data_IF_112584886080
#
_entry.id   IF_112584886080
#
_cell.length_a   1.000
_cell.length_b   1.000
_cell.length_c   1.000
_cell.angle_alpha   90.00
_cell.angle_beta   90.00
_cell.angle_gamma   90.00
#
_symmetry.space_group_name_H-M   'P 1'
#
loop_
_entity.id
_entity.type
_entity.pdbx_description
1 polymer ?
#
# COMPACT_ATOMS: atom_id res chain seq x y z
N UNK A 1 -12.31 2.90 -26.18
CA UNK A 1 -10.74 3.07 -25.48
C UNK A 1 -10.66 3.92 -24.22
N UNK A 2 -10.98 3.40 -23.23
CA UNK A 2 -11.10 4.04 -21.59
C UNK A 2 -10.30 4.98 -21.84
N UNK A 3 -10.73 6.37 -21.17
CA UNK A 3 -9.83 7.16 -20.56
C UNK A 3 -9.24 6.79 -19.10
N UNK A 4 -7.29 7.45 -19.35
CA UNK A 4 -6.24 7.40 -18.41
C UNK A 4 -6.44 8.43 -18.32
N UNK A 5 -6.22 8.69 -17.00
CA UNK A 5 -5.68 10.29 -16.84
C UNK A 5 -4.37 9.40 -15.64
N UNK A 6 -2.94 10.21 -15.48
CA UNK A 6 -2.12 10.05 -14.37
C UNK A 6 -2.70 11.09 -13.51
N UNK A 7 -2.60 10.96 -11.95
CA UNK A 7 -2.60 11.40 -10.80
C UNK A 7 -1.44 11.79 -10.64
N UNK A 8 -0.59 11.17 -10.28
CA UNK A 8 0.82 11.01 -9.81
C UNK A 8 1.49 10.02 -10.12
N UNK A 9 3.08 10.67 -10.08
CA UNK A 9 3.66 10.00 -10.68
C UNK A 9 5.31 10.34 -9.77
N UNK A 10 6.20 9.29 -9.13
CA UNK A 10 7.03 9.49 -8.24
C UNK A 10 8.32 8.32 -8.38
N UNK A 11 9.37 8.12 -7.71
CA UNK A 11 9.90 7.18 -8.23
C UNK A 11 10.02 6.54 -6.29
N UNK A 12 10.11 5.44 -6.35
CA UNK A 12 10.33 4.69 -5.38
C UNK A 12 12.11 4.39 -5.31
N UNK A 13 12.61 3.97 -3.64
CA UNK A 13 13.69 4.03 -3.09
C UNK A 13 14.71 3.52 -3.81
N UNK A 14 14.17 2.37 -4.55
CA UNK A 14 15.00 2.11 -5.64
C UNK A 14 15.32 2.97 -7.37
N UNK A 15 14.97 3.85 -7.53
CA UNK A 15 14.26 4.52 -8.61
C UNK A 15 14.09 4.48 -9.79
N UNK A 16 12.87 3.43 -8.79
CA UNK A 16 11.86 3.12 -10.28
C UNK A 16 10.95 3.92 -10.01
N UNK A 17 10.49 4.44 -11.43
CA UNK A 17 8.96 5.21 -11.70
C UNK A 17 7.84 4.19 -11.27
N UNK A 18 6.78 5.16 -10.85
CA UNK A 18 5.59 4.36 -10.35
C UNK A 18 4.47 5.73 -10.64
N UNK A 19 3.37 5.27 -10.95
CA UNK A 19 2.11 6.34 -11.32
C UNK A 19 1.13 5.64 -10.50
N UNK A 20 0.48 6.75 -10.27
CA UNK A 20 -1.25 6.66 -10.09
C UNK A 20 -1.43 7.15 -10.64
N UNK A 21 -2.48 6.22 -11.67
CA UNK A 21 -3.51 5.96 -12.65
C UNK A 21 -4.65 6.02 -12.08
N UNK A 22 -5.99 6.75 -12.83
CA UNK A 22 -7.23 6.73 -12.74
C UNK A 22 -7.69 6.01 -13.93
N UNK A 23 -8.34 5.30 -14.13
CA UNK A 23 -9.01 4.25 -15.26
C UNK A 23 -10.47 4.14 -15.63
N UNK A 24 -10.99 4.84 -16.08
CA UNK A 24 -12.51 5.03 -16.26
C UNK A 24 -13.56 4.12 -16.31
N UNK A 25 -14.33 3.75 -15.30
CA UNK A 25 -15.22 2.95 -14.93
C UNK A 25 -14.10 1.25 -14.42
N UNK A 26 -13.01 1.81 -13.68
CA UNK A 26 -12.44 0.80 -13.52
C UNK A 26 -11.48 1.35 -12.35
N UNK A 27 -11.21 2.15 -11.67
CA UNK A 27 -10.92 2.94 -10.71
C UNK A 27 -9.22 2.99 -11.08
N UNK A 28 -8.80 2.93 -9.59
CA UNK A 28 -7.37 3.82 -9.73
C UNK A 28 -6.38 2.19 -9.34
N UNK A 29 -5.35 2.88 -10.41
CA UNK A 29 -4.27 1.60 -10.64
C UNK A 29 -2.60 2.56 -10.07
N UNK A 30 -1.85 1.52 -9.55
CA UNK A 30 -0.59 1.47 -9.45
C UNK A 30 0.54 1.09 -9.98
N UNK A 31 0.92 1.87 -11.10
CA UNK A 31 1.84 0.75 -12.01
C UNK A 31 3.16 1.35 -12.31
N UNK A 32 4.33 0.31 -12.77
CA UNK A 32 5.33 0.82 -13.05
C UNK A 32 5.03 1.32 -14.74
N UNK A 33 6.21 1.61 -15.62
CA UNK A 33 6.42 1.81 -16.95
C UNK A 33 5.92 0.53 -17.78
N UNK A 34 6.40 -0.86 -16.66
CA UNK A 34 6.14 -2.09 -17.27
C UNK A 34 5.22 -3.29 -16.94
N UNK A 35 4.25 -2.86 -15.77
CA UNK A 35 3.35 -4.08 -15.36
C UNK A 35 2.48 -2.66 -14.35
N UNK A 36 1.46 -3.14 -13.71
CA UNK A 36 0.39 -3.22 -12.92
C UNK A 36 0.87 -3.48 -11.42
N UNK A 37 0.91 -2.70 -10.36
CA UNK A 37 1.16 -3.12 -8.74
C UNK A 37 -0.11 -3.51 -8.54
N UNK A 38 -0.74 -2.64 -8.15
CA UNK A 38 -1.90 -3.08 -7.74
C UNK A 38 -3.22 -1.92 -8.18
N UNK A 39 -4.14 -2.22 -7.36
CA UNK A 39 -5.48 -1.60 -8.04
C UNK A 39 -6.61 -1.30 -7.15
N UNK A 40 -7.15 -0.22 -6.79
CA UNK A 40 -8.21 0.08 -5.65
C UNK A 40 -9.46 0.92 -6.50
N UNK A 41 -10.21 0.43 -5.25
CA UNK A 41 -11.66 1.48 -5.73
C UNK A 41 -11.65 2.34 -5.23
N UNK A 42 -10.68 3.01 -3.93
CA UNK A 42 -11.33 4.53 -3.76
C UNK A 42 -9.43 4.88 -4.35
N UNK A 43 -9.76 6.18 -4.34
CA UNK A 43 -8.54 7.44 -4.27
C UNK A 43 -7.59 7.39 -3.14
N UNK A 44 -8.38 7.53 -2.07
CA UNK A 44 -7.33 7.56 -0.94
C UNK A 44 -6.95 6.12 -0.60
N UNK A 45 -7.33 5.12 -1.64
CA UNK A 45 -6.55 3.88 -0.67
C UNK A 45 -5.19 3.72 -1.53
N UNK A 46 -5.60 4.19 -3.09
CA UNK A 46 -4.72 4.26 -3.86
C UNK A 46 -3.26 4.90 -3.30
N UNK A 47 -3.84 6.37 -2.67
CA UNK A 47 -2.82 7.26 -2.23
C UNK A 47 -1.91 6.66 -1.45
N UNK A 48 -3.05 6.28 -0.22
CA UNK A 48 -2.22 5.29 0.86
C UNK A 48 -0.88 4.27 -0.02
N UNK A 49 -1.51 3.35 -0.67
CA UNK A 49 -0.92 2.31 -1.09
C UNK A 49 0.73 2.96 -1.81
N UNK A 50 0.31 3.68 -2.83
CA UNK A 50 1.28 4.94 -3.72
C UNK A 50 2.34 5.53 -3.06
N UNK A 51 2.40 5.92 -1.58
CA UNK A 51 3.44 6.76 -0.61
C UNK A 51 3.78 5.74 -0.01
N UNK A 52 2.91 4.90 0.44
CA UNK A 52 4.12 3.69 1.05
C UNK A 52 5.06 2.45 -0.26
N UNK A 53 4.84 2.76 -1.47
CA UNK A 53 5.79 1.81 -2.50
C UNK A 53 6.85 3.22 -2.84
N UNK A 54 6.63 4.36 -2.95
CA UNK A 54 7.81 5.39 -2.78
C UNK A 54 8.65 4.86 -1.84
N UNK A 55 8.48 4.80 -0.32
CA UNK A 55 9.49 4.03 0.66
C UNK A 55 9.90 2.99 0.70
N UNK A 56 9.80 1.99 -0.37
CA UNK A 56 9.94 0.77 -0.28
C UNK A 56 10.67 0.12 -1.41
N UNK A 57 11.45 -0.70 -1.23
CA UNK A 57 12.68 -1.21 -2.24
C UNK A 57 12.41 -2.68 -2.82
N UNK A 58 13.13 -3.15 -3.66
CA UNK A 58 12.90 -4.39 -3.60
C UNK A 58 11.30 -4.77 -5.04
N UNK A 59 11.21 -6.09 -4.77
CA UNK A 59 9.76 -6.52 -5.55
C UNK A 59 8.84 -5.76 -5.60
N UNK A 60 8.56 -4.55 -6.38
CA UNK A 60 7.54 -3.83 -6.22
C UNK A 60 6.09 -4.23 -6.47
N UNK A 61 6.47 -5.45 -6.92
CA UNK A 61 4.47 -6.03 -7.36
C UNK A 61 3.96 -6.95 -6.13
N UNK A 62 5.20 -7.86 -5.62
CA UNK A 62 5.12 -8.36 -4.13
C UNK A 62 4.60 -7.06 -3.12
N UNK A 63 5.47 -6.12 -2.73
CA UNK A 63 4.43 -4.83 -2.49
C UNK A 63 3.21 -4.33 -2.50
N UNK A 64 3.20 -4.24 -3.90
CA UNK A 64 1.83 -3.54 -4.12
C UNK A 64 0.91 -4.74 -4.11
N UNK A 65 1.31 -6.06 -3.97
CA UNK A 65 -0.06 -7.05 -3.56
C UNK A 65 -0.24 -7.15 -1.78
N UNK A 66 1.15 -7.44 -1.15
CA UNK A 66 0.92 -6.80 0.11
C UNK A 66 0.19 -5.50 0.92
N UNK A 67 0.65 -4.46 0.14
CA UNK A 67 -0.19 -3.20 0.46
C UNK A 67 -1.78 -3.21 0.19
N UNK A 68 -2.22 -3.58 -0.53
CA UNK A 68 -3.43 -4.12 -1.30
C UNK A 68 -4.38 -4.97 -0.01
N UNK A 69 -3.48 -6.01 0.25
CA UNK A 69 -4.09 -6.53 1.18
C UNK A 69 -4.04 -6.31 2.64
N UNK A 70 -3.46 -5.76 3.02
CA UNK A 70 -3.03 -4.79 4.16
C UNK A 70 -3.70 -3.40 4.34
N UNK A 71 -4.02 -2.86 3.63
CA UNK A 71 -5.28 -1.37 3.49
C UNK A 71 -6.66 -2.45 3.73
N UNK A 72 -6.98 -3.53 2.66
CA UNK A 72 -8.32 -3.83 2.92
C UNK A 72 -8.25 -4.38 4.78
N UNK A 73 -7.58 -4.70 5.32
CA UNK A 73 -7.39 -5.28 6.28
C UNK A 73 -7.75 -4.09 7.67
N UNK A 74 -6.99 -2.98 7.30
CA UNK A 74 -6.75 -2.20 8.10
C UNK A 74 -7.95 -1.25 7.57
N UNK A 75 -9.11 -1.14 7.89
CA UNK A 75 -8.92 0.81 7.49
C UNK A 75 -8.55 1.89 7.60
N UNK A 76 -8.88 2.90 7.79
CA UNK A 76 -8.40 4.34 8.02
C UNK A 76 -8.86 4.77 9.10
N UNK A 77 -9.87 4.13 9.62
CA UNK A 77 -10.53 5.28 10.65
C UNK A 77 -10.09 4.33 11.98
N UNK A 78 -9.23 3.06 11.99
CA UNK A 78 -8.24 2.59 12.76
C UNK A 78 -7.30 3.18 13.16
N UNK A 79 -6.84 4.10 12.40
CA UNK A 79 -5.47 5.11 12.71
C UNK A 79 -5.76 6.50 13.81
N UNK A 80 -7.81 6.52 13.85
CA UNK A 80 -8.19 7.61 14.53
C UNK A 80 -7.55 7.82 16.06
N UNK A 81 -7.49 9.36 16.22
CA UNK A 81 -6.79 9.86 17.75
C UNK A 81 -5.73 9.59 17.54
N UNK A 82 -4.18 9.33 17.19
CA UNK A 82 -3.02 9.99 16.55
C UNK A 82 -2.58 10.16 15.49
N UNK A 83 -2.42 11.58 15.64
CA UNK A 83 -2.98 12.67 14.37
C UNK A 83 -1.59 12.46 13.25
N UNK A 84 -1.18 11.21 12.55
CA UNK A 84 -0.28 11.64 11.38
C UNK A 84 -0.69 10.44 10.49
N UNK A 85 -0.94 10.86 9.22
CA UNK A 85 -0.89 10.39 7.93
C UNK A 85 0.29 9.33 7.91
N UNK A 86 1.08 9.95 8.75
CA UNK A 86 2.43 9.11 8.29
C UNK A 86 2.77 8.09 9.13
N UNK A 87 1.55 8.05 10.23
CA UNK A 87 1.52 6.42 11.42
C UNK A 87 0.88 5.75 10.59
N UNK A 88 -0.08 5.66 9.27
CA UNK A 88 -1.01 4.72 8.53
C UNK A 88 0.63 4.25 7.70
N UNK A 89 0.87 4.94 7.19
CA UNK A 89 2.03 4.97 5.81
C UNK A 89 3.42 3.98 6.43
N UNK A 90 3.35 4.35 7.68
CA UNK A 90 4.88 3.50 8.00
C UNK A 90 4.25 2.15 8.57
N UNK A 91 3.17 2.38 9.24
CA UNK A 91 2.83 0.72 9.16
C UNK A 91 2.50 0.12 8.00
N UNK A 92 1.70 0.72 7.25
CA UNK A 92 1.70 0.15 5.94
C UNK A 92 3.25 -0.27 5.38
N UNK A 93 4.20 0.09 5.44
CA UNK A 93 5.65 -0.56 5.03
C UNK A 93 6.02 -0.99 5.69
N UNK A 94 5.84 -1.17 7.25
CA UNK A 94 6.36 -2.33 7.78
C UNK A 94 5.86 -3.33 7.77
N UNK A 95 4.46 -3.20 7.59
CA UNK A 95 3.64 -4.40 7.22
C UNK A 95 4.21 -5.16 5.94
N UNK A 96 4.63 -4.41 4.88
CA UNK A 96 4.94 -4.73 3.96
C UNK A 96 6.38 -5.83 3.85
N UNK A 97 7.16 -4.67 4.82
CA UNK A 97 8.42 -5.43 4.92
C UNK A 97 8.41 -6.41 5.61
N UNK A 98 7.67 -6.46 6.63
CA UNK A 98 7.52 -8.05 7.53
C UNK A 98 6.90 -9.38 6.42
N UNK A 99 5.72 -9.02 5.73
CA UNK A 99 5.78 -9.84 4.70
C UNK A 99 6.91 -10.24 3.98
N UNK A 100 7.58 -9.65 3.45
CA UNK A 100 9.23 -10.03 2.39
C UNK A 100 9.93 -10.23 3.07
N UNK A 101 10.05 -10.29 4.24
CA UNK A 101 10.75 -10.78 5.65
C UNK A 101 10.49 -12.32 5.98
N UNK A 102 9.17 -13.03 5.46
CA UNK A 102 8.53 -14.15 5.54
C UNK A 102 8.05 -13.77 6.73
N UNK A 103 7.73 -12.67 7.50
CA UNK A 103 7.19 -12.97 8.66
C UNK A 103 5.57 -13.10 8.12
N UNK A 104 4.71 -13.75 9.61
CA UNK A 104 3.26 -13.62 9.68
C UNK A 104 3.07 -12.55 11.06
N UNK A 105 1.92 -12.12 10.66
CA UNK A 105 1.15 -11.23 11.67
C UNK A 105 0.15 -11.84 12.63
N UNK A 106 0.52 -12.07 13.84
CA UNK A 106 -0.38 -12.76 14.96
C UNK A 106 -1.48 -11.89 15.98
N UNK A 107 -2.27 -11.72 16.02
CA UNK A 107 -3.02 -11.01 16.97
C UNK A 107 -3.51 -11.86 18.05
N UNK A 108 -2.95 -11.17 19.22
CA UNK A 108 -3.39 -11.79 20.55
C UNK A 108 -3.75 -10.96 21.66
N UNK A 109 -4.31 -11.21 22.87
CA UNK A 109 -5.12 -10.17 23.86
C UNK A 109 -6.32 -10.06 23.21
N UNK A 110 -7.23 -9.32 24.63
CA UNK A 110 -8.98 -9.22 24.55
C UNK A 110 -9.01 -8.20 22.95
N UNK A 111 -9.93 -8.63 22.15
CA UNK A 111 -10.24 -8.20 20.81
C UNK A 111 -9.09 -8.10 19.77
N UNK A 112 -7.93 -8.49 20.20
CA UNK A 112 -6.67 -8.84 19.54
C UNK A 112 -5.96 -7.30 18.85
N UNK A 113 -6.07 -6.65 20.61
CA UNK A 113 -5.77 -5.63 20.66
C UNK A 113 -3.96 -5.49 20.56
N UNK A 114 -3.48 -6.58 20.44
CA UNK A 114 -1.73 -6.67 20.48
C UNK A 114 -1.51 -7.46 19.30
N UNK A 115 -0.48 -6.83 18.32
CA UNK A 115 -0.36 -7.03 16.93
C UNK A 115 1.58 -7.81 17.37
N UNK A 116 2.30 -8.77 16.55
CA UNK A 116 3.58 -8.93 16.62
C UNK A 116 3.48 -10.47 15.66
N UNK A 117 4.35 -9.57 14.57
CA UNK A 117 5.35 -10.26 13.72
C UNK A 117 6.42 -11.70 14.19
N UNK A 118 5.99 -12.33 13.71
CA UNK A 118 6.61 -13.97 13.63
C UNK A 118 6.59 -14.65 12.41
N UNK A 119 7.94 -15.39 12.76
CA UNK A 119 8.80 -16.37 11.45
C UNK A 119 7.26 -17.74 11.28
#
# INVERSE_FOLDING_TARGET
MKAETVLRSSFSLDGTRIFLVHIEGSGFRIGTRWRWLAKFDLIFDACDAFEALEMMEGDLARAGAALKAEIRRVPRHTFGRKRSTHSRISYLVRCSESRAAGMRLKRCGSKGSVEYWTY
#
